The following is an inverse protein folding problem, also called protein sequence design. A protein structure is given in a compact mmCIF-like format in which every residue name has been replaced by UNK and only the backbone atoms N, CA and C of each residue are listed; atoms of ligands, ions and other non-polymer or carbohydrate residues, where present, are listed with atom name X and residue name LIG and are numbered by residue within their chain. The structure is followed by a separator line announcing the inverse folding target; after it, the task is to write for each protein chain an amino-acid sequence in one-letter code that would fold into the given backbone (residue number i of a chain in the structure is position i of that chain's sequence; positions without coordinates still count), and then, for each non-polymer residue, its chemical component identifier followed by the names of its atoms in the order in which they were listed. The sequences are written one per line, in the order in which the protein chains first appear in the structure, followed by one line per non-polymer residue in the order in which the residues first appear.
data_IF_191940935953
#
_entry.id   IF_191940935953
#
_cell.length_a   1.000
_cell.length_b   1.000
_cell.length_c   1.000
_cell.angle_alpha   90.00
_cell.angle_beta   90.00
_cell.angle_gamma   90.00
#
_symmetry.space_group_name_H-M   'P 1'
#
loop_
_entity.id
_entity.type
_entity.pdbx_description
1 polymer ?
#
# COMPACT_ATOMS: atom_id res chain seq x y z
N UNK A 1 31.19 5.32 -18.32
CA UNK A 1 30.88 4.14 -17.36
C UNK A 1 31.99 4.40 -16.30
N UNK A 2 31.71 4.51 -15.08
CA UNK A 2 32.44 4.73 -14.11
C UNK A 2 32.16 3.75 -13.00
N UNK A 3 32.95 2.64 -13.12
CA UNK A 3 32.86 1.53 -12.46
C UNK A 3 32.46 1.27 -10.83
N UNK A 4 32.92 2.47 -10.41
CA UNK A 4 32.31 2.62 -8.56
C UNK A 4 30.73 2.96 -8.84
N UNK A 5 30.43 3.32 -9.16
CA UNK A 5 28.53 3.78 -9.43
C UNK A 5 27.99 2.31 -9.35
N UNK A 6 28.49 1.57 -10.14
CA UNK A 6 28.18 -0.19 -10.09
C UNK A 6 28.26 -0.47 -9.11
N UNK A 7 29.49 -0.75 -7.88
CA UNK A 7 29.75 -1.55 -7.00
C UNK A 7 28.31 -0.43 -5.58
N UNK A 8 28.37 0.54 -5.73
CA UNK A 8 27.28 1.29 -4.44
C UNK A 8 26.03 0.78 -5.05
N UNK A 9 25.65 1.00 -6.02
CA UNK A 9 24.19 0.20 -6.56
C UNK A 9 24.24 -1.31 -6.35
N UNK A 10 25.01 -2.36 -6.43
CA UNK A 10 24.83 -3.20 -5.75
C UNK A 10 24.84 -3.56 -4.00
N UNK A 11 25.85 -2.66 -3.73
CA UNK A 11 25.66 -2.40 -2.34
C UNK A 11 24.45 -2.05 -1.78
N UNK A 12 23.94 -1.00 -2.22
CA UNK A 12 22.35 -0.59 -2.00
C UNK A 12 21.29 -1.43 -2.23
N UNK A 13 21.42 -2.45 -3.37
CA UNK A 13 20.71 -3.87 -3.41
C UNK A 13 20.46 -4.86 -2.55
N UNK A 14 22.10 -4.94 -2.37
CA UNK A 14 22.68 -5.99 -1.09
C UNK A 14 21.78 -5.53 0.40
N UNK A 15 22.15 -4.48 0.53
CA UNK A 15 21.58 -3.49 2.09
C UNK A 15 20.52 -3.60 1.99
N UNK A 16 19.51 -3.34 1.19
CA UNK A 16 17.98 -3.51 0.84
C UNK A 16 17.72 -4.48 0.92
N UNK A 17 17.68 -5.39 0.56
CA UNK A 17 17.28 -6.82 0.19
C UNK A 17 17.97 -7.95 1.58
N UNK A 18 18.89 -7.17 2.61
CA UNK A 18 18.66 -7.61 3.62
C UNK A 18 17.95 -7.02 5.20
N UNK A 19 18.09 -5.53 4.52
CA UNK A 19 16.88 -5.11 5.14
C UNK A 19 15.77 -5.65 5.27
N UNK A 20 15.30 -6.05 3.99
CA UNK A 20 13.81 -6.13 3.53
C UNK A 20 13.25 -7.72 4.48
N UNK A 21 14.27 -8.70 4.03
CA UNK A 21 14.66 -10.01 4.47
C UNK A 21 14.40 -10.31 6.30
N UNK A 22 15.28 -9.14 6.73
CA UNK A 22 15.57 -9.05 8.14
C UNK A 22 14.36 -8.47 8.48
N UNK A 23 13.51 -7.49 8.64
CA UNK A 23 12.26 -7.13 8.75
C UNK A 23 11.03 -8.26 8.60
N UNK A 24 11.49 -8.77 7.71
CA UNK A 24 10.18 -10.07 7.23
C UNK A 24 10.51 -11.12 8.43
N UNK A 25 11.55 -11.74 8.64
CA UNK A 25 12.25 -12.97 9.59
C UNK A 25 12.07 -12.25 10.97
N UNK A 26 12.49 -11.19 11.20
CA UNK A 26 12.18 -10.45 12.47
C UNK A 26 10.66 -10.52 12.73
N UNK A 27 10.07 -9.94 12.02
CA UNK A 27 8.22 -9.57 11.80
C UNK A 27 7.69 -11.03 12.09
N UNK A 28 8.12 -11.87 11.31
CA UNK A 28 7.70 -13.35 11.84
C UNK A 28 8.09 -14.27 13.04
N UNK A 29 9.47 -13.67 13.59
CA UNK A 29 9.78 -14.28 15.04
C UNK A 29 9.17 -13.17 15.91
N UNK A 30 8.77 -12.07 15.65
CA UNK A 30 8.16 -11.26 16.74
C UNK A 30 6.89 -11.43 16.60
N UNK A 31 5.89 -12.32 15.63
CA UNK A 31 4.64 -12.43 15.32
C UNK A 31 4.13 -13.70 16.36
N UNK A 32 5.43 -14.66 16.69
CA UNK A 32 5.15 -15.87 17.34
C UNK A 32 5.36 -15.70 18.71
N UNK A 33 6.04 -14.68 19.24
CA UNK A 33 5.98 -13.76 20.43
C UNK A 33 4.98 -12.91 20.71
N UNK A 34 3.94 -12.62 20.08
CA UNK A 34 2.62 -12.02 19.97
C UNK A 34 1.63 -12.50 20.89
N UNK A 35 0.84 -11.58 21.82
CA UNK A 35 0.05 -12.75 22.42
C UNK A 35 -1.21 -12.69 21.87
N UNK A 36 -1.63 -14.34 21.52
CA UNK A 36 -2.82 -14.68 20.83
C UNK A 36 -4.20 -14.05 21.21
N UNK A 37 -3.84 -13.77 21.87
CA UNK A 37 -5.79 -12.90 23.01
C UNK A 37 -5.60 -11.55 23.38
N UNK A 38 -6.58 -10.76 23.03
CA UNK A 38 -6.94 -9.60 23.81
C UNK A 38 -7.03 -8.14 22.67
N UNK A 39 -6.50 -6.99 23.32
CA UNK A 39 -7.00 -6.17 22.71
C UNK A 39 -5.92 -5.32 21.70
N UNK A 40 -4.53 -6.16 22.01
CA UNK A 40 -3.41 -5.69 21.17
C UNK A 40 -3.61 -6.58 19.55
N UNK A 41 -4.01 -7.78 19.76
CA UNK A 41 -4.69 -8.32 18.39
C UNK A 41 -5.61 -7.63 17.55
N UNK A 42 -6.69 -7.45 17.87
CA UNK A 42 -7.11 -6.00 17.20
C UNK A 42 -6.42 -5.00 16.84
N UNK A 43 -5.87 -4.27 17.79
CA UNK A 43 -4.79 -3.58 17.07
C UNK A 43 -4.15 -4.05 15.88
N UNK A 44 -2.96 -5.45 16.16
CA UNK A 44 -2.81 -5.70 15.08
C UNK A 44 -3.57 -5.76 13.89
N UNK A 45 -4.61 -6.16 13.74
CA UNK A 45 -5.72 -6.82 12.78
C UNK A 45 -6.11 -5.66 11.89
N UNK A 46 -5.70 -5.02 12.42
CA UNK A 46 -6.39 -3.41 11.68
C UNK A 46 -4.92 -2.45 11.46
N UNK A 47 -3.66 -2.87 11.71
CA UNK A 47 -2.58 -2.52 11.25
C UNK A 47 -2.53 -2.35 9.91
N UNK A 48 -3.03 -3.73 8.69
CA UNK A 48 -2.50 -3.24 7.54
C UNK A 48 -3.80 -2.68 6.68
N UNK A 49 -5.09 -2.33 7.33
CA UNK A 49 -6.14 -1.53 6.86
C UNK A 49 -5.61 -0.18 7.39
N UNK A 50 -4.78 0.31 8.24
CA UNK A 50 -4.67 1.82 8.46
C UNK A 50 -3.62 1.86 7.96
N UNK A 51 -2.28 1.16 7.60
CA UNK A 51 -1.42 1.42 6.72
C UNK A 51 -1.73 1.65 5.35
N UNK A 52 -2.93 0.66 4.79
CA UNK A 52 -2.90 1.15 3.94
C UNK A 52 -3.99 2.40 3.23
N UNK A 53 -4.40 2.68 3.91
CA UNK A 53 -5.16 3.81 4.63
C UNK A 53 -4.43 5.12 4.58
N UNK A 54 -3.21 5.05 5.49
CA UNK A 54 -2.67 6.23 5.80
C UNK A 54 -1.37 6.32 4.27
N UNK A 55 -1.53 5.50 3.55
CA UNK A 55 -0.59 5.37 2.10
C UNK A 55 -1.87 5.84 1.41
N UNK A 56 -3.37 5.66 1.15
CA UNK A 56 -4.15 6.10 0.60
C UNK A 56 -4.42 7.39 0.37
N UNK A 57 -4.73 8.09 1.50
CA UNK A 57 -4.82 9.38 1.88
C UNK A 57 -4.29 10.43 1.62
N UNK A 58 -2.54 10.25 1.63
CA UNK A 58 -1.81 11.19 1.39
C UNK A 58 -1.51 11.06 -0.25
N UNK A 59 -2.04 9.94 -0.89
CA UNK A 59 -1.78 9.47 -2.50
C UNK A 59 -2.81 11.02 -3.01
N UNK A 60 -4.24 10.61 -2.77
CA UNK A 60 -5.43 11.58 -3.15
C UNK A 60 -5.21 12.61 -3.00
N UNK A 61 -4.62 13.04 -1.48
CA UNK A 61 -4.35 14.65 -0.77
C UNK A 61 -3.50 14.82 -2.40
N UNK A 62 -2.75 15.03 -2.46
CA UNK A 62 -1.68 14.98 -3.86
C UNK A 62 -2.49 14.79 -5.53
N UNK A 63 -3.72 13.93 -4.99
CA UNK A 63 -4.14 13.86 -6.47
C UNK A 63 -5.01 15.20 -6.55
N UNK A 64 -5.65 15.87 -5.68
CA UNK A 64 -6.58 17.44 -5.50
C UNK A 64 -7.84 17.08 -5.31
N UNK A 65 -8.87 18.22 -5.38
CA UNK A 65 -9.98 17.92 -5.27
C UNK A 65 -10.77 16.76 -6.14
N UNK A 66 -9.83 16.93 -7.59
CA UNK A 66 -10.82 16.00 -8.39
C UNK A 66 -10.53 14.13 -7.62
N UNK A 67 -8.81 13.80 -6.89
CA UNK A 67 -8.58 12.57 -6.43
C UNK A 67 -9.82 12.48 -5.21
N UNK A 68 -10.40 13.73 -4.28
CA UNK A 68 -11.39 12.75 -3.08
C UNK A 68 -12.41 12.84 -4.11
N UNK A 69 -12.92 13.56 -5.00
CA UNK A 69 -14.59 12.64 -5.74
C UNK A 69 -13.88 11.50 -6.23
N UNK A 70 -12.90 11.29 -7.28
CA UNK A 70 -12.57 9.73 -7.79
C UNK A 70 -12.35 8.74 -6.37
N UNK A 71 -12.06 8.84 -5.40
CA UNK A 71 -11.94 8.32 -3.81
C UNK A 71 -13.08 8.05 -3.18
N UNK A 72 -14.03 8.93 -3.53
CA UNK A 72 -15.14 8.68 -2.63
C UNK A 72 -16.25 7.72 -3.65
N UNK A 73 -16.05 7.95 -5.17
CA UNK A 73 -17.05 7.49 -5.58
C UNK A 73 -16.30 5.66 -5.65
N UNK A 74 -15.05 5.25 -5.83
CA UNK A 74 -14.37 4.50 -5.98
C UNK A 74 -14.34 3.77 -4.46
N UNK A 75 -15.16 4.16 -3.86
CA UNK A 75 -15.08 3.17 -1.97
C UNK A 75 -16.41 3.17 -2.22
N UNK A 76 -17.73 4.04 -2.72
CA UNK A 76 -18.66 3.85 -2.76
C UNK A 76 -19.77 2.38 -3.62
N UNK A 77 -18.37 2.18 -4.95
CA UNK A 77 -18.38 1.75 -5.49
C UNK A 77 -18.15 0.06 -5.19
N UNK A 78 -16.86 -0.16 -4.27
CA UNK A 78 -16.31 -1.51 -3.34
C UNK A 78 -16.75 -1.57 -2.25
N UNK A 79 -17.95 -0.51 -1.65
CA UNK A 79 -18.27 -1.20 -0.45
C UNK A 79 -19.97 -1.83 -1.41
N UNK A 80 -20.20 -1.56 -2.61
CA UNK A 80 -21.08 -2.32 -3.76
C UNK A 80 -21.40 -3.46 -3.73
N UNK A 81 -19.97 -3.96 -4.50
CA UNK A 81 -19.61 -4.60 -5.29
C UNK A 81 -19.50 -6.04 -4.47
N UNK A 82 -19.94 -7.10 -4.23
CA UNK A 82 -19.50 -7.99 -3.27
C UNK A 82 -19.17 -9.31 -4.57
N UNK A 83 -17.90 -8.75 -5.62
CA UNK A 83 -17.10 -9.52 -6.47
C UNK A 83 -16.04 -8.61 -6.78
N UNK A 84 -15.02 -8.98 -5.96
CA UNK A 84 -13.57 -7.90 -6.20
C UNK A 84 -12.93 -7.77 -8.27
N UNK A 85 -13.43 -8.62 -8.58
CA UNK A 85 -12.49 -8.56 -10.22
C UNK A 85 -13.62 -7.46 -10.64
N UNK A 86 -14.94 -7.21 -10.07
CA UNK A 86 -15.62 -6.11 -10.84
C UNK A 86 -15.20 -4.58 -10.30
N UNK A 87 -15.17 -4.68 -9.19
CA UNK A 87 -14.61 -3.52 -8.19
C UNK A 87 -12.82 -3.20 -8.70
N UNK A 88 -12.64 -4.47 -9.16
CA UNK A 88 -11.04 -4.02 -9.73
C UNK A 88 -10.84 -3.09 -11.34
N UNK A 89 -11.90 -3.53 -11.80
CA UNK A 89 -12.02 -3.11 -13.22
C UNK A 89 -12.93 -1.58 -13.38
N UNK A 90 -13.98 -1.25 -12.56
CA UNK A 90 -14.31 -0.02 -12.14
C UNK A 90 -13.54 0.63 -11.59
N UNK A 91 -12.30 0.32 -10.17
CA UNK A 91 -11.42 1.22 -9.96
C UNK A 91 -10.54 1.69 -10.77
N UNK A 92 -10.33 1.01 -12.09
CA UNK A 92 -9.30 0.83 -12.81
C UNK A 92 -9.92 1.54 -14.17
N UNK A 93 -11.14 1.75 -14.32
CA UNK A 93 -11.60 2.94 -15.36
C UNK A 93 -11.91 4.15 -14.82
N UNK A 94 -12.01 4.54 -12.92
CA UNK A 94 -12.23 5.37 -12.29
C UNK A 94 -10.76 5.65 -12.72
N UNK A 95 -9.70 5.64 -12.53
CA UNK A 95 -8.13 5.75 -12.09
C UNK A 95 -7.87 5.97 -13.56
N UNK A 96 -8.66 5.42 -15.05
CA UNK A 96 -7.79 6.04 -16.09
C UNK A 96 -8.71 7.25 -16.47
N UNK A 97 -9.71 6.86 -16.87
CA UNK A 97 -10.91 8.25 -16.54
C UNK A 97 -10.47 9.30 -16.16
N UNK A 98 -9.57 9.74 -14.80
CA UNK A 98 -9.20 10.77 -14.00
C UNK A 98 -7.47 10.78 -14.77
N UNK A 99 -6.75 9.66 -15.19
CA UNK A 99 -5.81 10.17 -15.87
C UNK A 99 -5.53 10.71 -17.42
N UNK A 100 -6.99 10.19 -17.80
CA UNK A 100 -7.55 10.83 -19.65
C UNK A 100 -7.88 12.16 -19.21
N UNK A 101 -8.73 12.71 -17.95
CA UNK A 101 -9.20 14.02 -18.03
C UNK A 101 -8.33 14.80 -17.29
N UNK A 102 -6.57 14.40 -17.58
CA UNK A 102 -5.76 15.09 -17.07
C UNK A 102 -5.53 16.57 -17.15
N UNK A 103 -6.17 17.94 -16.72
CA UNK A 103 -5.51 18.87 -16.25
C UNK A 103 -4.90 18.20 -14.59
#
# INVERSE_FOLDING_TARGET
MQPAAELDIFLAIALAALATYGLRAGGLLLAERLPKTGRLRRGMDALPGALLLSLVVPSIANAGPWGMLAAGVTALVAWRSRNMLAAMLLGMIVVLAQRQLGL
#
